data_IF_401962295187
#
_entry.id   IF_401962295187
#
_cell.length_a   1.000
_cell.length_b   1.000
_cell.length_c   1.000
_cell.angle_alpha   90.00
_cell.angle_beta   90.00
_cell.angle_gamma   90.00
#
_symmetry.space_group_name_H-M   'P 1'
#
loop_
_entity.id
_entity.type
_entity.pdbx_description
1 polymer ?
#
# COMPACT_ATOMS: atom_id res chain seq x y z
N UNK A 1 63.43 7.96 30.38
CA UNK A 1 62.94 7.16 29.45
C UNK A 1 61.67 6.56 30.79
N UNK A 2 60.51 6.62 30.68
CA UNK A 2 59.15 7.52 29.56
C UNK A 2 58.37 7.98 30.60
N UNK A 3 57.34 8.99 30.69
CA UNK A 3 56.14 9.19 29.96
C UNK A 3 55.51 10.53 30.03
N UNK A 4 55.52 11.71 29.27
CA UNK A 4 54.57 12.77 29.10
C UNK A 4 53.08 12.64 29.00
N UNK A 5 52.36 13.09 29.66
CA UNK A 5 50.86 13.49 29.74
C UNK A 5 49.66 12.58 29.39
N UNK A 6 48.76 12.28 30.21
CA UNK A 6 47.84 11.89 29.75
C UNK A 6 47.15 13.43 29.28
N UNK A 7 46.06 13.34 27.64
CA UNK A 7 45.27 14.48 27.90
C UNK A 7 44.51 13.91 27.77
N UNK A 8 43.58 13.94 28.97
CA UNK A 8 41.88 13.62 28.82
C UNK A 8 41.03 14.57 27.87
N UNK A 9 40.65 14.78 26.84
CA UNK A 9 39.64 15.40 25.76
C UNK A 9 38.54 15.39 26.49
N UNK A 10 38.38 15.86 27.37
CA UNK A 10 37.07 15.57 27.98
C UNK A 10 36.06 16.96 27.02
N UNK A 11 35.25 15.54 26.65
CA UNK A 11 33.54 15.88 25.72
C UNK A 11 33.37 17.12 26.43
N UNK A 12 32.95 18.35 26.04
CA UNK A 12 32.44 19.72 26.81
C UNK A 12 31.03 19.15 26.58
N UNK A 13 29.92 19.11 27.82
CA UNK A 13 28.41 18.75 27.66
C UNK A 13 28.01 19.73 27.68
N UNK A 14 27.44 20.46 26.66
CA UNK A 14 26.32 21.98 26.91
C UNK A 14 25.96 21.78 27.35
N UNK A 15 25.39 22.46 29.11
CA UNK A 15 24.52 22.46 29.92
C UNK A 15 23.69 23.49 29.80
N UNK A 16 23.53 24.25 28.42
CA UNK A 16 22.23 25.50 27.86
C UNK A 16 21.48 24.29 27.95
N UNK A 17 19.81 24.48 28.39
CA UNK A 17 18.57 24.09 28.64
C UNK A 17 18.03 24.56 26.92
N UNK A 18 18.76 25.55 25.67
CA UNK A 18 18.16 26.15 24.35
C UNK A 18 18.69 25.06 23.67
N UNK A 19 20.36 24.72 23.66
CA UNK A 19 20.90 23.87 22.40
C UNK A 19 20.49 22.35 23.11
N UNK A 20 20.21 21.74 24.13
CA UNK A 20 19.71 20.31 24.88
C UNK A 20 18.09 20.25 24.17
N UNK A 21 17.14 21.35 24.04
CA UNK A 21 16.04 21.47 23.70
C UNK A 21 16.32 21.39 22.06
N UNK A 22 17.45 22.17 21.43
CA UNK A 22 17.30 21.69 20.22
C UNK A 22 17.70 20.38 19.20
N UNK A 23 18.50 19.95 20.13
CA UNK A 23 19.64 18.48 20.17
C UNK A 23 18.04 17.75 20.39
N UNK A 24 17.77 17.66 21.27
CA UNK A 24 16.20 16.69 21.56
C UNK A 24 15.09 16.97 20.35
N UNK A 25 14.74 18.32 19.85
CA UNK A 25 13.95 18.13 19.06
C UNK A 25 14.35 17.92 17.33
N UNK A 26 15.63 17.79 17.26
CA UNK A 26 16.54 17.47 16.06
C UNK A 26 16.36 15.60 15.36
N UNK A 27 16.38 15.00 17.14
CA UNK A 27 16.26 13.30 17.25
C UNK A 27 14.90 13.33 17.31
N UNK A 28 14.36 13.98 17.72
CA UNK A 28 12.32 13.64 17.81
C UNK A 28 12.52 13.44 16.31
N UNK A 29 12.51 14.77 15.35
CA UNK A 29 12.60 14.71 13.84
C UNK A 29 12.70 13.69 13.31
N UNK A 30 14.53 13.33 13.32
CA UNK A 30 14.82 12.20 12.72
C UNK A 30 14.21 11.18 12.96
N UNK A 31 13.87 10.17 14.45
CA UNK A 31 13.06 9.30 14.82
C UNK A 31 11.42 9.34 13.90
N UNK A 32 10.74 10.68 14.23
CA UNK A 32 9.60 11.23 13.09
C UNK A 32 10.01 10.40 12.10
N UNK A 33 11.11 10.33 11.18
CA UNK A 33 11.23 10.74 9.58
C UNK A 33 11.49 8.79 9.72
N UNK A 34 12.46 8.41 10.43
CA UNK A 34 12.54 6.48 9.88
C UNK A 34 11.12 5.94 10.57
N UNK A 35 10.83 6.73 11.51
CA UNK A 35 9.08 5.51 11.87
C UNK A 35 8.41 5.91 10.44
N UNK A 36 7.96 7.03 9.99
CA UNK A 36 7.58 7.12 8.96
C UNK A 36 7.77 6.58 7.61
N UNK A 37 8.84 6.49 7.63
CA UNK A 37 10.02 6.03 6.27
C UNK A 37 9.59 4.29 6.28
N UNK A 38 9.66 3.66 7.15
CA UNK A 38 9.66 2.10 7.93
C UNK A 38 8.00 1.51 7.55
N UNK A 39 6.83 3.03 7.99
CA UNK A 39 5.56 2.51 7.66
C UNK A 39 5.47 2.61 6.28
N UNK A 40 5.82 3.45 5.70
CA UNK A 40 5.76 3.21 3.98
C UNK A 40 5.77 2.47 3.52
N UNK A 41 7.38 1.84 4.11
CA UNK A 41 8.43 0.58 2.82
C UNK A 41 7.29 -0.75 3.95
N UNK A 42 6.93 -0.71 5.33
CA UNK A 42 6.20 -2.24 5.74
C UNK A 42 4.87 -2.26 4.62
N UNK A 43 4.11 -1.08 4.51
CA UNK A 43 2.98 -0.82 4.02
C UNK A 43 3.17 -1.76 2.38
N UNK A 44 3.89 -0.80 1.67
CA UNK A 44 4.26 -1.16 0.35
C UNK A 44 5.15 -3.30 0.44
N UNK A 45 5.55 -3.61 1.22
CA UNK A 45 6.36 -4.54 1.36
C UNK A 45 4.73 -5.27 1.70
N UNK A 46 4.01 -5.30 2.50
CA UNK A 46 2.70 -6.14 2.30
C UNK A 46 1.63 -6.04 1.49
N UNK A 47 1.65 -4.65 0.93
CA UNK A 47 0.97 -4.83 -0.58
C UNK A 47 1.50 -5.54 -1.59
N UNK A 48 2.57 -5.89 -1.91
CA UNK A 48 3.75 -6.94 -2.85
C UNK A 48 3.51 -7.76 -2.69
N UNK A 49 3.26 -8.29 -1.47
CA UNK A 49 3.39 -9.71 -0.57
C UNK A 49 1.89 -10.18 -0.74
N UNK A 50 0.71 -9.43 -0.84
CA UNK A 50 -0.84 -9.57 -1.13
C UNK A 50 -0.89 -9.67 -2.70
N UNK A 51 -0.48 -8.61 -3.13
CA UNK A 51 -0.36 -9.18 -4.66
C UNK A 51 0.42 -10.40 -5.75
N UNK A 52 1.11 -11.07 -4.63
CA UNK A 52 1.88 -12.24 -5.20
C UNK A 52 1.33 -13.43 -4.69
N UNK A 53 0.22 -13.21 -3.31
CA UNK A 53 -1.11 -14.39 -3.03
C UNK A 53 -2.14 -14.62 -3.38
N UNK A 54 -1.90 -13.38 -4.33
CA UNK A 54 -3.91 -13.40 -4.27
C UNK A 54 -3.91 -13.16 -5.77
N UNK A 55 -3.28 -13.95 -6.50
CA UNK A 55 -3.60 -13.73 -7.87
C UNK A 55 -3.94 -14.44 -9.14
N UNK A 56 -5.01 -15.69 -7.97
CA UNK A 56 -6.27 -16.09 -8.66
C UNK A 56 -7.66 -15.87 -8.21
N UNK A 57 -8.39 -15.40 -9.13
CA UNK A 57 -9.51 -15.54 -8.54
C UNK A 57 -10.23 -15.75 -8.20
N UNK A 58 -10.76 -16.24 -6.94
CA UNK A 58 -12.14 -17.35 -6.68
C UNK A 58 -13.36 -17.47 -7.41
N UNK A 59 -13.99 -18.51 -7.82
CA UNK A 59 -15.12 -18.72 -8.40
C UNK A 59 -16.57 -18.62 -7.53
N UNK A 60 -17.16 -17.65 -7.10
CA UNK A 60 -18.85 -17.76 -6.61
C UNK A 60 -19.87 -18.50 -6.96
N UNK A 61 -19.68 -18.37 -8.10
CA UNK A 61 -20.82 -18.82 -9.04
C UNK A 61 -20.24 -19.14 -10.28
N UNK A 62 -20.70 -19.67 -11.44
CA UNK A 62 -20.33 -20.39 -12.59
C UNK A 62 -21.01 -19.05 -13.33
N UNK A 63 -19.61 -18.34 -14.30
CA UNK A 63 -19.42 -17.49 -14.82
C UNK A 63 -19.22 -16.41 -14.07
N UNK A 64 -19.03 -15.95 -12.88
CA UNK A 64 -18.98 -15.30 -11.67
C UNK A 64 -17.93 -15.22 -11.06
N UNK A 65 -16.76 -14.53 -10.85
CA UNK A 65 -15.37 -14.50 -9.98
C UNK A 65 -15.21 -13.36 -8.97
N UNK A 66 -15.08 -13.44 -8.20
CA UNK A 66 -14.19 -12.50 -6.78
C UNK A 66 -12.70 -12.55 -7.09
N UNK A 67 -11.86 -11.72 -6.84
CA UNK A 67 -9.80 -11.32 -6.68
C UNK A 67 -9.89 -9.89 -6.55
N UNK A 68 -8.74 -9.95 -6.21
CA UNK A 68 -7.68 -8.88 -5.67
C UNK A 68 -7.40 -8.15 -6.89
N UNK A 69 -6.44 -7.54 -6.37
CA UNK A 69 -5.85 -6.73 -7.92
C UNK A 69 -4.87 -7.34 -8.08
N UNK A 70 -4.44 -8.31 -7.70
CA UNK A 70 -3.11 -9.17 -7.86
C UNK A 70 -3.80 -10.35 -8.84
N UNK A 71 -5.23 -10.69 -8.61
CA UNK A 71 -6.04 -11.52 -9.91
C UNK A 71 -6.09 -10.57 -10.91
N UNK A 72 -6.75 -9.49 -10.47
CA UNK A 72 -7.12 -8.48 -12.06
C UNK A 72 -5.62 -8.41 -12.50
N UNK A 73 -4.72 -8.37 -12.38
CA UNK A 73 -3.01 -8.44 -12.98
C UNK A 73 -2.95 -9.36 -13.41
N UNK A 74 -3.15 -10.15 -13.48
CA UNK A 74 -3.06 -12.06 -14.31
C UNK A 74 -3.16 -12.14 -15.56
N UNK A 75 -3.27 -11.65 -16.41
CA UNK A 75 -4.03 -11.23 -17.59
C UNK A 75 -4.18 -13.49 -18.36
N UNK A 76 -2.93 -14.04 -17.79
CA UNK A 76 -3.19 -15.29 -18.43
C UNK A 76 -4.07 -16.60 -17.60
N UNK A 77 -3.90 -15.68 -16.29
CA UNK A 77 -4.87 -16.45 -15.54
C UNK A 77 -6.18 -16.40 -15.85
N UNK A 78 -6.96 -14.90 -15.96
CA UNK A 78 -8.18 -14.50 -16.38
C UNK A 78 -8.44 -15.00 -17.59
N UNK A 79 -7.84 -15.45 -18.77
CA UNK A 79 -7.92 -15.88 -19.60
C UNK A 79 -7.93 -17.36 -19.74
N UNK A 80 -7.32 -18.16 -19.19
CA UNK A 80 -7.56 -19.26 -18.72
C UNK A 80 -8.82 -19.95 -18.33
N UNK A 81 -9.61 -18.98 -17.20
CA UNK A 81 -10.73 -18.89 -16.80
C UNK A 81 -11.59 -18.31 -17.36
N UNK A 82 -11.90 -18.22 -18.75
CA UNK A 82 -12.37 -17.57 -19.82
C UNK A 82 -13.12 -16.52 -19.20
N UNK A 83 -12.42 -15.76 -18.81
CA UNK A 83 -13.15 -13.81 -18.33
C UNK A 83 -13.56 -13.39 -19.64
N UNK A 84 -14.71 -12.85 -19.14
CA UNK A 84 -14.54 -12.01 -20.75
C UNK A 84 -14.71 -10.14 -20.37
N UNK A 85 -15.12 -10.27 -18.84
CA UNK A 85 -15.35 -8.27 -18.36
C UNK A 85 -14.55 -8.49 -16.94
N UNK A 86 -14.74 -7.24 -16.69
CA UNK A 86 -13.72 -7.17 -15.37
C UNK A 86 -14.68 -5.73 -14.89
N UNK A 87 -15.46 -6.09 -13.57
CA UNK A 87 -15.63 -5.52 -12.91
C UNK A 87 -14.51 -4.67 -11.40
N UNK A 88 -14.02 -3.46 -11.81
CA UNK A 88 -13.48 -2.81 -10.60
C UNK A 88 -13.91 -1.67 -9.76
N UNK A 89 -14.39 -2.50 -8.49
CA UNK A 89 -14.97 -1.53 -7.25
C UNK A 89 -13.70 -0.83 -6.41
N UNK A 90 -13.17 -0.43 -7.08
CA UNK A 90 -11.82 0.28 -5.87
C UNK A 90 -11.30 1.58 -6.22
N UNK A 91 -11.01 2.21 -5.64
CA UNK A 91 -10.25 3.90 -6.13
C UNK A 91 -9.13 3.43 -6.48
N UNK A 92 -8.85 4.24 -7.62
CA UNK A 92 -7.71 4.48 -8.64
C UNK A 92 -7.02 2.92 -8.53
N UNK A 93 -8.01 2.02 -9.10
CA UNK A 93 -7.85 1.12 -9.94
C UNK A 93 -8.13 0.98 -11.18
N UNK A 94 -7.79 1.45 -12.10
CA UNK A 94 -8.28 1.35 -14.09
C UNK A 94 -8.20 0.18 -14.50
N UNK A 95 -8.60 0.07 -15.73
CA UNK A 95 -8.72 -1.18 -16.54
C UNK A 95 -7.02 -1.27 -16.94
N UNK A 96 -6.48 -2.69 -16.18
CA UNK A 96 -5.41 -3.23 -16.22
C UNK A 96 -4.69 -3.96 -17.49
N UNK A 97 -5.74 -4.44 -18.74
CA UNK A 97 -5.71 -4.75 -19.53
C UNK A 97 -7.23 -4.89 -20.61
N UNK A 98 -7.45 -3.59 -21.02
CA UNK A 98 -8.34 -2.68 -21.38
C UNK A 98 -8.89 -3.42 -23.13
N UNK A 99 -7.17 -4.16 -23.66
CA UNK A 99 -8.11 -4.63 -25.00
C UNK A 99 -7.95 -6.01 -25.01
N UNK A 100 -8.55 -6.90 -23.97
CA UNK A 100 -8.58 -7.77 -23.26
C UNK A 100 -10.11 -8.45 -23.03
N UNK A 101 -10.83 -7.29 -22.45
CA UNK A 101 -12.07 -7.47 -21.50
C UNK A 101 -12.45 -6.43 -21.50
N UNK A 102 -13.91 -6.31 -21.64
CA UNK A 102 -14.88 -5.25 -21.01
C UNK A 102 -14.71 -4.92 -19.78
N UNK A 103 -14.43 -3.26 -19.39
CA UNK A 103 -14.50 -2.69 -17.99
C UNK A 103 -15.72 -1.76 -18.11
N UNK A 104 -16.13 -2.22 -16.59
CA UNK A 104 -16.38 -1.29 -15.89
C UNK A 104 -15.82 -0.60 -14.20
N UNK A 105 -15.53 0.64 -14.36
CA UNK A 105 -14.75 1.11 -13.04
C UNK A 105 -15.43 1.88 -12.29
N UNK A 106 -15.69 1.73 -11.16
CA UNK A 106 -16.39 2.08 -10.16
C UNK A 106 -15.77 2.57 -8.59
N UNK A 107 -15.18 3.74 -8.87
CA UNK A 107 -14.20 4.46 -8.03
C UNK A 107 -14.89 4.51 -6.69
N UNK A 108 -14.65 3.56 -5.85
CA UNK A 108 -14.64 4.12 -4.42
C UNK A 108 -14.02 3.40 -3.44
N UNK A 109 -13.74 4.35 -2.57
CA UNK A 109 -12.99 4.50 -1.41
C UNK A 109 -13.23 3.24 -0.25
N UNK A 110 -12.49 2.41 0.09
CA UNK A 110 -12.88 1.21 1.41
C UNK A 110 -12.31 2.03 2.96
N UNK A 111 -13.50 2.67 2.80
CA UNK A 111 -14.15 3.27 4.38
C UNK A 111 -15.62 3.21 4.42
N UNK A 112 -15.95 3.38 5.91
CA UNK A 112 -17.18 3.26 6.63
C UNK A 112 -18.15 3.90 6.18
N UNK A 113 -17.74 4.92 5.40
CA UNK A 113 -18.82 6.40 5.41
C UNK A 113 -19.00 5.91 3.57
N UNK A 114 -18.32 5.29 2.63
CA UNK A 114 -18.28 4.62 1.19
C UNK A 114 -19.78 4.92 0.92
N UNK A 115 -20.58 5.59 0.20
CA UNK A 115 -21.82 4.90 -0.52
C UNK A 115 -21.73 3.87 -1.16
N UNK A 116 -21.40 2.89 -1.01
CA UNK A 116 -21.67 1.55 -1.52
C UNK A 116 -22.67 1.13 -2.16
N UNK A 117 -23.79 1.32 -1.28
CA UNK A 117 -25.73 1.03 -2.10
C UNK A 117 -25.98 1.75 -3.36
N UNK A 118 -24.80 2.72 -3.73
CA UNK A 118 -25.28 3.55 -4.71
C UNK A 118 -25.00 3.30 -6.12
N UNK A 119 -23.86 2.40 -6.01
CA UNK A 119 -23.17 1.40 -7.44
C UNK A 119 -23.98 0.61 -7.62
N UNK A 120 -25.06 -0.33 -6.99
CA UNK A 120 -25.12 -1.62 -6.64
C UNK A 120 -25.94 -1.87 -7.80
N UNK A 121 -27.34 -0.91 -8.36
CA UNK A 121 -27.87 -1.44 -8.92
C UNK A 121 -27.08 -1.24 -10.51
N UNK A 122 -26.18 -0.25 -10.72
CA UNK A 122 -25.15 0.09 -11.93
C UNK A 122 -24.05 -1.52 -12.14
N UNK A 123 -23.74 -1.70 -11.06
CA UNK A 123 -22.86 -2.93 -10.63
C UNK A 123 -23.85 -4.32 -10.82
N UNK A 124 -24.64 -4.39 -10.56
CA UNK A 124 -25.93 -5.81 -11.21
C UNK A 124 -26.30 -5.58 -13.07
N UNK A 125 -26.15 -4.07 -13.02
CA UNK A 125 -26.57 -4.22 -14.94
C UNK A 125 -25.33 -4.70 -15.77
N UNK A 126 -23.97 -4.67 -14.84
CA UNK A 126 -22.75 -5.15 -15.17
C UNK A 126 -22.59 -6.26 -15.66
N UNK A 127 -23.40 -7.42 -14.68
CA UNK A 127 -22.98 -8.68 -14.79
C UNK A 127 -23.84 -9.85 -15.34
N UNK A 128 -25.20 -9.13 -15.28
CA UNK A 128 -26.49 -9.38 -15.76
C UNK A 128 -25.88 -9.44 -17.67
#
# INVERSE_FOLDING_TARGET
MESPSHMETEGVATNDPREQSLIAAREKLSQHEARTTMFKLCRALSMVKHMRTDNTPSCIVPGLYLGSVGAARNLTGLQDLGITAVLCVASSIGALHPEHFVYKVVDVLDRVDAQLHAHFDECHQFIE
#
